data_IF_394139577756
#
_entry.id   IF_394139577756
#
_cell.length_a   1.000
_cell.length_b   1.000
_cell.length_c   1.000
_cell.angle_alpha   90.00
_cell.angle_beta   90.00
_cell.angle_gamma   90.00
#
_symmetry.space_group_name_H-M   'P 1'
#
loop_
_entity.id
_entity.type
_entity.pdbx_description
1 polymer ?
2 non-polymer ?
3 water ?
#
# COMPACT_ATOMS: atom_id res chain seq x y z
N UNK A 3 3.42 16.85 19.14
CA UNK A 3 2.09 16.47 18.55
C UNK A 3 0.98 16.49 19.60
N UNK A 4 -0.25 16.84 19.20
CA UNK A 4 -1.33 16.86 20.18
C UNK A 4 -1.64 15.39 20.56
N UNK A 5 -2.42 15.20 21.61
CA UNK A 5 -2.75 13.85 22.05
C UNK A 5 -3.72 13.19 21.08
N UNK A 6 -3.52 11.89 20.77
CA UNK A 6 -4.44 11.19 19.86
C UNK A 6 -5.81 11.24 20.52
N UNK A 7 -6.87 11.32 19.72
CA UNK A 7 -8.23 11.40 20.22
C UNK A 7 -8.96 10.07 20.02
N UNK A 8 -8.99 9.27 21.06
CA UNK A 8 -9.63 7.97 21.03
C UNK A 8 -11.14 8.03 20.82
N UNK A 9 -11.79 9.04 21.39
CA UNK A 9 -13.25 9.18 21.19
C UNK A 9 -13.53 9.48 19.71
N UNK A 10 -12.70 10.30 19.09
CA UNK A 10 -12.86 10.60 17.67
C UNK A 10 -12.59 9.34 16.86
N UNK A 11 -11.54 8.61 17.24
CA UNK A 11 -11.24 7.37 16.53
C UNK A 11 -12.41 6.40 16.64
N UNK A 12 -13.01 6.31 17.83
CA UNK A 12 -14.14 5.40 18.03
C UNK A 12 -15.28 5.75 17.07
N UNK A 13 -15.53 7.05 16.92
CA UNK A 13 -16.59 7.54 16.04
C UNK A 13 -16.31 7.23 14.58
N UNK A 14 -15.05 7.38 14.18
CA UNK A 14 -14.68 7.08 12.80
C UNK A 14 -15.01 5.63 12.51
N UNK A 15 -14.57 4.72 13.38
CA UNK A 15 -14.85 3.30 13.17
C UNK A 15 -16.35 3.04 13.12
N UNK A 16 -17.08 3.59 14.08
CA UNK A 16 -18.52 3.41 14.13
C UNK A 16 -19.17 3.92 12.83
N UNK A 17 -18.73 5.06 12.33
CA UNK A 17 -19.25 5.58 11.08
C UNK A 17 -18.93 4.64 9.90
N UNK A 18 -17.72 4.09 9.85
CA UNK A 18 -17.37 3.18 8.76
C UNK A 18 -18.32 1.98 8.77
N UNK A 19 -18.64 1.46 9.95
CA UNK A 19 -19.56 0.31 9.99
C UNK A 19 -20.94 0.72 9.45
N UNK A 20 -21.41 1.89 9.87
CA UNK A 20 -22.69 2.39 9.40
C UNK A 20 -22.72 2.55 7.88
N UNK A 21 -21.54 2.63 7.27
CA UNK A 21 -21.46 2.83 5.83
C UNK A 21 -21.19 1.58 5.02
N UNK A 22 -21.06 0.43 5.69
CA UNK A 22 -20.88 -0.80 4.93
C UNK A 22 -19.68 -1.65 5.26
N UNK A 23 -18.79 -1.14 6.12
CA UNK A 23 -17.63 -1.92 6.53
C UNK A 23 -18.08 -2.92 7.59
N UNK A 24 -17.86 -4.22 7.37
CA UNK A 24 -18.27 -5.23 8.36
C UNK A 24 -17.49 -4.96 9.66
N UNK A 25 -16.23 -4.59 9.51
CA UNK A 25 -15.36 -4.32 10.65
C UNK A 25 -14.35 -3.22 10.33
N UNK A 26 -13.84 -2.56 11.35
CA UNK A 26 -12.84 -1.52 11.12
C UNK A 26 -12.02 -1.42 12.39
N UNK A 27 -10.74 -1.10 12.25
CA UNK A 27 -9.89 -1.02 13.43
C UNK A 27 -8.69 -0.14 13.17
N UNK A 28 -8.07 0.35 14.24
CA UNK A 28 -6.94 1.23 14.12
C UNK A 28 -6.01 1.07 15.30
N UNK A 29 -4.72 1.20 15.05
CA UNK A 29 -3.71 1.13 16.10
C UNK A 29 -2.79 2.33 15.96
N UNK A 30 -2.55 3.01 17.08
CA UNK A 30 -1.65 4.14 17.06
C UNK A 30 -0.48 3.78 17.98
N UNK A 31 0.74 4.07 17.53
CA UNK A 31 1.90 3.83 18.36
C UNK A 31 2.39 5.26 18.59
N UNK A 32 2.02 5.81 19.74
CA UNK A 32 2.37 7.19 20.07
C UNK A 32 3.60 7.27 20.99
N UNK A 33 4.76 7.24 20.34
CA UNK A 33 6.04 7.33 21.04
C UNK A 33 6.10 6.41 22.25
N UNK A 34 5.69 5.16 22.05
CA UNK A 34 5.73 4.19 23.11
C UNK A 34 4.42 3.90 23.86
N UNK A 35 3.39 4.71 23.62
CA UNK A 35 2.10 4.49 24.25
C UNK A 35 1.18 4.06 23.12
N UNK A 36 0.55 2.90 23.31
CA UNK A 36 -0.34 2.33 22.28
C UNK A 36 -1.81 2.73 22.41
N UNK A 37 -2.47 2.99 21.28
CA UNK A 37 -3.91 3.23 21.29
C UNK A 37 -4.42 2.17 20.34
N UNK A 38 -5.47 1.46 20.72
CA UNK A 38 -5.99 0.43 19.83
C UNK A 38 -7.49 0.30 19.99
N UNK A 39 -8.20 0.36 18.86
CA UNK A 39 -9.65 0.27 18.86
C UNK A 39 -10.11 -0.54 17.64
N UNK A 40 -11.24 -1.22 17.79
CA UNK A 40 -11.83 -2.00 16.71
C UNK A 40 -13.33 -2.14 16.94
N UNK A 41 -14.06 -2.30 15.86
CA UNK A 41 -15.50 -2.50 16.04
C UNK A 41 -15.92 -3.36 14.87
N UNK A 42 -16.91 -4.21 15.06
CA UNK A 42 -17.32 -4.99 13.91
C UNK A 42 -16.75 -6.38 13.88
N UNK A 43 -16.94 -7.02 12.73
CA UNK A 43 -16.56 -8.40 12.55
C UNK A 43 -15.47 -8.64 11.51
N UNK A 44 -14.62 -9.62 11.81
CA UNK A 44 -13.54 -10.04 10.94
C UNK A 44 -14.19 -10.95 9.87
N UNK A 45 -15.19 -11.73 10.29
CA UNK A 45 -15.88 -12.63 9.36
C UNK A 45 -17.35 -12.36 9.60
N UNK A 46 -18.02 -11.78 8.61
CA UNK A 46 -19.43 -11.43 8.75
C UNK A 46 -20.42 -12.61 8.73
N UNK A 47 -19.99 -13.78 8.24
CA UNK A 47 -20.88 -14.94 8.21
C UNK A 47 -20.82 -15.69 9.53
N UNK A 48 -19.64 -15.79 10.11
CA UNK A 48 -19.50 -16.48 11.37
C UNK A 48 -19.68 -15.50 12.50
N UNK A 49 -19.46 -14.21 12.21
CA UNK A 49 -19.61 -13.19 13.23
C UNK A 49 -18.41 -13.00 14.15
N UNK A 50 -17.29 -13.62 13.82
CA UNK A 50 -16.09 -13.46 14.63
C UNK A 50 -15.68 -11.98 14.63
N UNK A 51 -15.48 -11.40 15.81
CA UNK A 51 -15.11 -9.98 15.92
C UNK A 51 -13.74 -9.64 15.36
N UNK A 52 -13.62 -8.46 14.78
CA UNK A 52 -12.34 -8.00 14.24
C UNK A 52 -11.52 -7.45 15.40
N UNK A 53 -10.19 -7.57 15.33
CA UNK A 53 -9.31 -7.07 16.39
C UNK A 53 -8.10 -6.43 15.72
N UNK A 54 -7.37 -5.58 16.45
CA UNK A 54 -6.20 -4.95 15.85
C UNK A 54 -5.05 -5.92 15.56
N UNK A 55 -5.15 -7.17 16.02
CA UNK A 55 -4.09 -8.12 15.74
C UNK A 55 -4.41 -8.99 14.50
N UNK A 56 -5.59 -8.83 13.92
CA UNK A 56 -5.94 -9.61 12.72
C UNK A 56 -5.06 -9.20 11.52
N UNK A 57 -4.53 -10.19 10.82
CA UNK A 57 -3.73 -9.88 9.64
C UNK A 57 -4.64 -9.47 8.48
N UNK A 58 -4.08 -8.77 7.50
CA UNK A 58 -4.89 -8.32 6.37
C UNK A 58 -4.01 -7.99 5.18
N UNK A 59 -4.63 -7.77 4.02
CA UNK A 59 -3.90 -7.43 2.79
C UNK A 59 -3.75 -5.91 2.75
N UNK A 60 -2.52 -5.45 2.77
CA UNK A 60 -2.20 -4.02 2.81
C UNK A 60 -2.17 -3.26 1.49
N UNK A 61 -2.40 -3.94 0.37
CA UNK A 61 -2.41 -3.22 -0.91
C UNK A 61 -1.10 -2.49 -1.19
N UNK A 62 -1.18 -1.29 -1.76
CA UNK A 62 0.02 -0.52 -2.12
C UNK A 62 0.94 -0.04 -1.04
N UNK A 63 0.64 -0.42 0.21
CA UNK A 63 1.57 -0.11 1.26
C UNK A 63 2.78 -0.96 0.80
N UNK A 64 2.49 -2.01 0.03
CA UNK A 64 3.53 -2.89 -0.50
C UNK A 64 4.58 -2.08 -1.25
N UNK A 65 4.12 -1.04 -1.94
CA UNK A 65 5.02 -0.18 -2.72
C UNK A 65 6.14 0.38 -1.88
N UNK A 66 5.83 0.74 -0.63
CA UNK A 66 6.85 1.28 0.25
C UNK A 66 7.91 0.22 0.56
N UNK A 67 7.47 -1.04 0.68
CA UNK A 67 8.42 -2.12 0.93
C UNK A 67 9.31 -2.26 -0.33
N UNK A 68 8.68 -2.27 -1.51
CA UNK A 68 9.45 -2.37 -2.75
C UNK A 68 10.44 -1.22 -2.90
N UNK A 69 10.01 0.00 -2.57
CA UNK A 69 10.89 1.15 -2.70
C UNK A 69 12.05 1.03 -1.72
N UNK A 70 11.79 0.55 -0.51
CA UNK A 70 12.87 0.40 0.46
C UNK A 70 13.95 -0.54 -0.12
N UNK A 71 13.54 -1.68 -0.65
CA UNK A 71 14.51 -2.59 -1.24
C UNK A 71 15.33 -1.89 -2.34
N UNK A 72 14.63 -1.21 -3.25
CA UNK A 72 15.32 -0.52 -4.33
C UNK A 72 16.27 0.58 -3.85
N UNK A 73 15.90 1.30 -2.80
CA UNK A 73 16.77 2.37 -2.32
C UNK A 73 17.99 1.76 -1.63
N UNK A 74 17.85 0.58 -1.02
CA UNK A 74 19.00 -0.07 -0.42
C UNK A 74 19.95 -0.50 -1.56
N UNK A 75 19.38 -0.93 -2.68
CA UNK A 75 20.21 -1.32 -3.83
C UNK A 75 20.93 -0.07 -4.34
N UNK A 76 20.33 1.10 -4.17
CA UNK A 76 20.98 2.34 -4.60
C UNK A 76 22.15 2.60 -3.64
N UNK A 77 21.91 2.45 -2.35
CA UNK A 77 22.98 2.62 -1.36
C UNK A 77 24.13 1.66 -1.66
N UNK A 78 23.79 0.46 -2.10
CA UNK A 78 24.81 -0.56 -2.40
C UNK A 78 25.50 -0.32 -3.75
N UNK A 79 25.05 0.68 -4.50
CA UNK A 79 25.67 0.98 -5.78
C UNK A 79 25.22 0.07 -6.92
N UNK A 80 24.16 -0.69 -6.73
CA UNK A 80 23.67 -1.60 -7.75
C UNK A 80 22.59 -0.98 -8.63
N UNK A 81 22.13 0.20 -8.26
CA UNK A 81 21.07 0.87 -9.01
C UNK A 81 21.23 2.39 -8.99
N UNK A 82 21.02 3.03 -10.13
CA UNK A 82 21.11 4.48 -10.22
C UNK A 82 19.69 4.95 -10.58
N UNK A 83 19.08 5.78 -9.72
CA UNK A 83 17.70 6.21 -9.94
C UNK A 83 17.48 6.92 -11.23
N UNK A 84 18.52 7.57 -11.75
CA UNK A 84 18.31 8.28 -12.99
C UNK A 84 18.71 7.50 -14.24
N UNK A 85 19.08 6.23 -14.06
CA UNK A 85 19.39 5.38 -15.21
C UNK A 85 18.06 4.93 -15.81
N UNK A 86 18.06 4.62 -17.10
CA UNK A 86 16.85 4.14 -17.76
C UNK A 86 16.49 2.75 -17.29
N UNK A 87 15.19 2.45 -17.26
CA UNK A 87 14.73 1.13 -16.88
C UNK A 87 15.32 0.10 -17.90
N UNK A 88 15.34 0.46 -19.19
CA UNK A 88 15.84 -0.46 -20.21
C UNK A 88 17.31 -0.84 -20.05
N UNK A 89 18.02 -0.04 -19.27
CA UNK A 89 19.42 -0.34 -18.99
C UNK A 89 19.50 -1.64 -18.20
N UNK A 90 18.64 -1.78 -17.19
CA UNK A 90 18.63 -2.97 -16.33
C UNK A 90 17.74 -4.10 -16.85
N UNK A 91 16.73 -3.73 -17.65
CA UNK A 91 15.78 -4.69 -18.20
C UNK A 91 15.69 -4.37 -19.69
N UNK A 92 16.70 -4.79 -20.45
CA UNK A 92 16.78 -4.55 -21.89
C UNK A 92 15.50 -4.84 -22.63
N UNK A 93 15.10 -3.91 -23.50
CA UNK A 93 13.91 -4.08 -24.31
C UNK A 93 12.56 -4.15 -23.62
N UNK A 94 12.51 -3.88 -22.32
CA UNK A 94 11.24 -3.95 -21.61
C UNK A 94 10.26 -2.86 -22.03
N UNK A 95 10.70 -1.60 -22.02
CA UNK A 95 9.79 -0.50 -22.36
C UNK A 95 10.05 0.06 -23.75
N UNK A 96 9.01 0.63 -24.37
CA UNK A 96 9.24 1.17 -25.72
C UNK A 96 10.06 2.46 -25.73
N UNK A 97 10.21 3.08 -24.56
CA UNK A 97 10.96 4.32 -24.44
C UNK A 97 12.18 4.06 -23.58
N UNK A 98 13.34 4.06 -24.21
CA UNK A 98 14.56 3.76 -23.47
C UNK A 98 15.03 4.92 -22.60
N UNK A 99 14.19 5.94 -22.45
CA UNK A 99 14.54 7.08 -21.58
C UNK A 99 13.70 7.12 -20.30
N UNK A 100 12.70 6.24 -20.18
CA UNK A 100 11.91 6.19 -18.94
C UNK A 100 12.90 5.65 -17.88
N UNK A 101 13.07 6.40 -16.79
CA UNK A 101 14.00 6.07 -15.71
C UNK A 101 13.39 5.40 -14.50
N UNK A 102 14.26 4.86 -13.66
CA UNK A 102 13.83 4.18 -12.46
C UNK A 102 13.12 5.18 -11.52
N UNK A 103 13.66 6.39 -11.42
CA UNK A 103 13.06 7.42 -10.58
C UNK A 103 11.64 7.75 -11.07
N UNK A 104 11.47 7.86 -12.38
CA UNK A 104 10.15 8.16 -12.93
C UNK A 104 9.15 7.05 -12.61
N UNK A 105 9.60 5.81 -12.73
CA UNK A 105 8.72 4.70 -12.44
C UNK A 105 8.34 4.69 -10.94
N UNK A 106 9.30 4.93 -10.06
CA UNK A 106 9.04 4.90 -8.62
C UNK A 106 8.16 6.03 -8.12
N UNK A 107 8.04 7.10 -8.90
CA UNK A 107 7.23 8.25 -8.52
C UNK A 107 6.00 8.45 -9.40
N UNK A 108 5.68 7.44 -10.22
CA UNK A 108 4.53 7.51 -11.11
C UNK A 108 4.62 8.69 -12.11
N UNK A 109 5.82 8.90 -12.66
CA UNK A 109 5.95 9.96 -13.65
C UNK A 109 6.46 9.34 -14.96
N UNK A 110 6.19 8.04 -15.14
CA UNK A 110 6.66 7.32 -16.32
C UNK A 110 5.71 7.39 -17.53
N UNK A 111 4.43 7.62 -17.28
CA UNK A 111 3.46 7.65 -18.36
C UNK A 111 2.95 6.26 -18.73
N UNK A 112 3.43 5.23 -18.03
CA UNK A 112 2.97 3.86 -18.32
C UNK A 112 1.49 3.65 -17.99
N UNK A 113 0.74 3.11 -18.95
CA UNK A 113 -0.69 2.87 -18.77
C UNK A 113 -0.95 1.85 -17.66
N UNK A 114 -1.99 2.11 -16.86
CA UNK A 114 -2.31 1.20 -15.76
C UNK A 114 -3.26 0.10 -16.24
N UNK A 115 -2.75 -1.12 -16.36
CA UNK A 115 -3.56 -2.26 -16.83
C UNK A 115 -4.72 -2.61 -15.90
N UNK A 116 -4.64 -2.24 -14.63
CA UNK A 116 -5.74 -2.56 -13.74
C UNK A 116 -7.03 -1.80 -14.10
N UNK A 117 -6.92 -0.70 -14.87
CA UNK A 117 -8.13 0.02 -15.27
C UNK A 117 -8.95 -0.89 -16.22
N UNK A 118 -8.27 -1.75 -16.96
CA UNK A 118 -8.96 -2.70 -17.83
C UNK A 118 -9.51 -3.84 -16.98
N UNK A 119 -8.70 -4.34 -16.05
CA UNK A 119 -9.11 -5.48 -15.24
C UNK A 119 -10.32 -5.20 -14.39
N UNK A 120 -10.37 -4.03 -13.78
CA UNK A 120 -11.48 -3.74 -12.88
C UNK A 120 -12.51 -2.72 -13.30
N UNK A 121 -12.85 -2.71 -14.60
CA UNK A 121 -13.86 -1.82 -15.14
C UNK A 121 -15.16 -2.16 -14.43
N UNK A 122 -15.34 -3.45 -14.15
CA UNK A 122 -16.51 -3.92 -13.41
C UNK A 122 -15.89 -4.57 -12.17
N UNK A 123 -16.26 -4.10 -11.00
CA UNK A 123 -15.65 -4.57 -9.75
C UNK A 123 -15.68 -6.06 -9.46
N UNK A 124 -16.87 -6.65 -9.35
CA UNK A 124 -16.94 -8.05 -9.00
C UNK A 124 -16.52 -8.96 -10.16
N UNK A 125 -17.00 -8.68 -11.39
CA UNK A 125 -16.58 -9.55 -12.50
C UNK A 125 -15.05 -9.47 -12.67
N UNK A 126 -14.51 -8.26 -12.49
CA UNK A 126 -13.07 -8.08 -12.62
C UNK A 126 -12.35 -8.90 -11.55
N UNK A 127 -12.86 -8.83 -10.32
CA UNK A 127 -12.26 -9.61 -9.25
C UNK A 127 -12.34 -11.11 -9.57
N UNK A 128 -13.52 -11.59 -9.99
CA UNK A 128 -13.66 -13.02 -10.28
C UNK A 128 -12.71 -13.42 -11.41
N UNK A 129 -12.43 -12.47 -12.28
CA UNK A 129 -11.58 -12.78 -13.42
C UNK A 129 -10.10 -13.02 -13.04
N UNK A 130 -9.58 -12.20 -12.14
CA UNK A 130 -8.17 -12.30 -11.78
C UNK A 130 -7.83 -12.98 -10.47
N UNK A 131 -8.83 -13.20 -9.60
CA UNK A 131 -8.52 -13.73 -8.26
C UNK A 131 -7.70 -14.98 -8.19
N UNK A 132 -7.95 -15.90 -9.11
CA UNK A 132 -7.22 -17.15 -9.12
C UNK A 132 -6.21 -17.23 -10.25
N UNK A 133 -5.83 -16.08 -10.80
CA UNK A 133 -4.86 -16.08 -11.89
C UNK A 133 -3.45 -15.82 -11.40
N UNK A 134 -2.47 -16.42 -12.07
CA UNK A 134 -1.06 -16.20 -11.72
C UNK A 134 -0.41 -15.55 -12.96
N UNK A 135 0.06 -14.34 -12.78
CA UNK A 135 0.72 -13.59 -13.85
C UNK A 135 2.20 -13.49 -13.59
N UNK A 136 3.00 -13.44 -14.66
CA UNK A 136 4.43 -13.20 -14.51
C UNK A 136 4.49 -11.68 -14.53
N UNK A 137 5.59 -11.11 -14.08
CA UNK A 137 5.74 -9.65 -14.14
C UNK A 137 5.61 -9.22 -15.59
N UNK A 138 6.23 -9.97 -16.49
CA UNK A 138 6.19 -9.60 -17.91
C UNK A 138 4.76 -9.62 -18.44
N UNK A 139 3.95 -10.58 -18.01
CA UNK A 139 2.55 -10.65 -18.46
C UNK A 139 1.87 -9.30 -18.22
N UNK A 140 2.09 -8.75 -17.02
CA UNK A 140 1.47 -7.49 -16.60
C UNK A 140 1.99 -6.30 -17.42
N UNK A 141 3.30 -6.24 -17.61
CA UNK A 141 3.91 -5.17 -18.39
C UNK A 141 3.33 -5.22 -19.82
N UNK A 142 3.24 -6.43 -20.36
CA UNK A 142 2.71 -6.55 -21.71
C UNK A 142 1.28 -6.00 -21.80
N UNK A 143 0.48 -6.27 -20.77
CA UNK A 143 -0.89 -5.79 -20.73
C UNK A 143 -0.87 -4.29 -20.80
N UNK A 144 0.02 -3.68 -20.02
CA UNK A 144 0.13 -2.24 -20.02
C UNK A 144 0.52 -1.68 -21.39
N UNK A 145 1.58 -2.26 -21.96
CA UNK A 145 2.16 -1.83 -23.23
C UNK A 145 1.24 -1.95 -24.43
N UNK A 146 0.16 -2.71 -24.29
CA UNK A 146 -0.84 -2.84 -25.36
C UNK A 146 -1.48 -1.45 -25.60
N UNK A 147 -1.44 -0.62 -24.56
CA UNK A 147 -1.98 0.75 -24.65
C UNK A 147 -0.78 1.65 -24.90
N UNK A 148 -1.00 2.86 -25.38
CA UNK A 148 0.18 3.71 -25.55
C UNK A 148 0.47 4.33 -24.20
N UNK A 149 1.62 4.99 -24.01
CA UNK A 149 1.86 5.64 -22.72
C UNK A 149 0.82 6.76 -22.66
N UNK A 150 0.56 7.27 -21.47
CA UNK A 150 -0.47 8.30 -21.29
C UNK A 150 0.05 9.71 -21.35
N UNK A 151 1.37 9.87 -21.24
CA UNK A 151 2.00 11.19 -21.27
C UNK A 151 3.51 11.00 -21.37
N UNK A 152 4.23 12.10 -21.58
CA UNK A 152 5.69 12.09 -21.69
C UNK A 152 6.33 11.77 -20.35
N UNK A 153 7.47 11.09 -20.36
CA UNK A 153 8.14 10.76 -19.09
C UNK A 153 8.49 12.03 -18.35
N UNK A 154 8.35 11.97 -17.03
CA UNK A 154 8.67 13.09 -16.15
C UNK A 154 7.64 14.20 -16.23
N UNK A 155 6.66 14.04 -17.12
CA UNK A 155 5.61 15.03 -17.35
C UNK A 155 4.88 15.44 -16.08
N UNK A 156 4.22 14.48 -15.45
CA UNK A 156 3.48 14.74 -14.20
C UNK A 156 3.13 13.40 -13.56
N UNK A 157 2.65 13.46 -12.34
CA UNK A 157 2.28 12.27 -11.62
C UNK A 157 0.98 11.67 -12.19
N UNK A 158 1.02 10.39 -12.54
CA UNK A 158 -0.18 9.68 -12.98
C UNK A 158 -0.04 8.28 -12.41
N UNK A 159 -0.89 7.95 -11.43
CA UNK A 159 -0.80 6.63 -10.81
C UNK A 159 -0.89 5.44 -11.77
N UNK A 160 -0.01 4.48 -11.63
CA UNK A 160 -0.07 3.30 -12.48
C UNK A 160 0.58 2.11 -11.77
N UNK A 161 -0.20 1.06 -11.52
CA UNK A 161 0.34 -0.13 -10.87
C UNK A 161 1.49 -0.70 -11.67
N UNK A 162 1.45 -0.51 -12.99
CA UNK A 162 2.50 -1.00 -13.88
C UNK A 162 3.88 -0.54 -13.36
N UNK A 163 3.95 0.67 -12.82
CA UNK A 163 5.21 1.18 -12.33
C UNK A 163 5.84 0.29 -11.26
N UNK A 164 5.05 -0.21 -10.32
CA UNK A 164 5.66 -1.04 -9.31
C UNK A 164 5.73 -2.50 -9.68
N UNK A 165 5.18 -2.86 -10.84
CA UNK A 165 5.34 -4.21 -11.36
C UNK A 165 6.77 -4.14 -11.92
N UNK A 166 7.08 -3.03 -12.59
CA UNK A 166 8.43 -2.84 -13.11
C UNK A 166 9.39 -2.85 -11.91
N UNK A 167 9.01 -2.19 -10.81
CA UNK A 167 9.86 -2.17 -9.63
C UNK A 167 10.19 -3.59 -9.15
N UNK A 168 9.21 -4.49 -9.15
CA UNK A 168 9.46 -5.86 -8.71
C UNK A 168 10.42 -6.57 -9.67
N UNK A 169 10.21 -6.36 -10.96
CA UNK A 169 11.07 -6.97 -11.97
C UNK A 169 12.51 -6.51 -11.78
N UNK A 170 12.69 -5.22 -11.50
CA UNK A 170 14.04 -4.67 -11.26
C UNK A 170 14.67 -5.34 -10.05
N UNK A 171 13.91 -5.42 -8.97
CA UNK A 171 14.45 -6.05 -7.75
C UNK A 171 14.94 -7.49 -8.04
N UNK A 172 14.12 -8.31 -8.69
CA UNK A 172 14.50 -9.70 -8.94
C UNK A 172 15.65 -9.83 -9.92
N UNK A 173 15.69 -8.96 -10.92
CA UNK A 173 16.80 -9.02 -11.88
C UNK A 173 18.12 -8.59 -11.23
N UNK A 174 18.11 -7.49 -10.52
CA UNK A 174 19.36 -7.00 -9.93
C UNK A 174 19.89 -7.83 -8.79
N UNK A 175 19.01 -8.54 -8.08
CA UNK A 175 19.45 -9.32 -6.94
C UNK A 175 19.54 -10.80 -7.23
N UNK A 176 18.87 -11.23 -8.29
CA UNK A 176 18.87 -12.65 -8.61
C UNK A 176 18.02 -13.44 -7.61
N UNK A 177 17.25 -12.73 -6.78
CA UNK A 177 16.36 -13.38 -5.80
C UNK A 177 14.91 -12.95 -6.02
N UNK A 178 13.98 -13.65 -5.37
CA UNK A 178 12.56 -13.31 -5.48
C UNK A 178 12.29 -12.08 -4.62
N UNK A 179 11.19 -11.37 -4.89
CA UNK A 179 10.87 -10.22 -4.03
C UNK A 179 10.59 -10.72 -2.61
N UNK A 180 9.99 -11.90 -2.49
CA UNK A 180 9.71 -12.43 -1.17
C UNK A 180 11.00 -12.52 -0.33
N UNK A 181 12.06 -13.03 -0.95
CA UNK A 181 13.34 -13.21 -0.29
C UNK A 181 13.94 -11.86 0.10
N UNK A 182 13.88 -10.91 -0.82
CA UNK A 182 14.42 -9.58 -0.57
C UNK A 182 13.65 -8.86 0.54
N UNK A 183 12.32 -8.93 0.52
CA UNK A 183 11.52 -8.27 1.59
C UNK A 183 11.89 -8.90 2.93
N UNK A 184 11.99 -10.22 2.93
CA UNK A 184 12.30 -10.93 4.17
C UNK A 184 13.68 -10.55 4.72
N UNK A 185 14.70 -10.65 3.89
CA UNK A 185 16.05 -10.37 4.33
C UNK A 185 16.32 -8.92 4.66
N UNK A 186 15.77 -8.01 3.85
CA UNK A 186 16.03 -6.59 4.03
C UNK A 186 15.08 -5.86 4.96
N UNK A 187 13.87 -6.38 5.16
CA UNK A 187 12.91 -5.68 6.01
C UNK A 187 12.22 -6.53 7.09
N UNK A 188 11.56 -7.62 6.70
CA UNK A 188 10.80 -8.40 7.67
C UNK A 188 11.62 -8.93 8.83
N UNK A 189 12.74 -9.56 8.52
CA UNK A 189 13.58 -10.11 9.56
C UNK A 189 14.27 -9.04 10.40
N UNK A 190 14.92 -8.06 9.74
CA UNK A 190 15.60 -7.00 10.51
C UNK A 190 14.66 -6.26 11.47
N UNK A 191 13.42 -6.04 11.04
CA UNK A 191 12.49 -5.33 11.91
C UNK A 191 11.65 -6.25 12.74
N UNK A 192 11.86 -7.56 12.59
CA UNK A 192 11.10 -8.57 13.32
C UNK A 192 9.59 -8.43 13.12
N UNK A 193 9.18 -8.29 11.86
CA UNK A 193 7.75 -8.13 11.52
C UNK A 193 7.17 -9.51 11.42
N UNK A 194 6.81 -10.08 12.57
CA UNK A 194 6.31 -11.45 12.65
C UNK A 194 4.94 -11.68 12.05
N UNK A 195 4.20 -10.62 11.76
CA UNK A 195 2.86 -10.78 11.17
C UNK A 195 2.88 -10.39 9.69
N UNK A 196 4.08 -10.15 9.14
CA UNK A 196 4.21 -9.72 7.76
C UNK A 196 4.72 -10.80 6.81
N UNK A 197 4.01 -10.98 5.69
CA UNK A 197 4.37 -12.04 4.73
C UNK A 197 4.15 -11.57 3.30
N UNK A 198 4.77 -12.29 2.36
CA UNK A 198 4.58 -12.07 0.93
C UNK A 198 4.58 -13.52 0.49
N UNK A 199 3.39 -14.04 0.19
CA UNK A 199 3.24 -15.43 -0.15
C UNK A 199 2.80 -15.69 -1.57
N UNK A 200 2.74 -14.64 -2.39
CA UNK A 200 2.33 -14.76 -3.77
C UNK A 200 2.96 -15.98 -4.42
N UNK A 201 2.19 -16.78 -5.18
CA UNK A 201 0.76 -16.63 -5.47
C UNK A 201 -0.20 -17.35 -4.53
N UNK A 202 0.25 -17.78 -3.35
CA UNK A 202 -0.63 -18.45 -2.39
C UNK A 202 -1.82 -17.54 -2.08
N UNK A 203 -3.01 -18.14 -1.97
CA UNK A 203 -4.23 -17.42 -1.67
C UNK A 203 -4.59 -17.38 -0.20
N UNK A 204 -3.92 -18.22 0.60
CA UNK A 204 -4.18 -18.27 2.02
C UNK A 204 -3.49 -17.14 2.77
N UNK A 205 -4.18 -16.58 3.76
CA UNK A 205 -3.57 -15.56 4.60
C UNK A 205 -3.18 -16.32 5.89
N UNK A 206 -1.87 -16.37 6.20
CA UNK A 206 -1.41 -17.08 7.40
C UNK A 206 -1.94 -16.53 8.72
N UNK A 207 -2.36 -17.41 9.61
CA UNK A 207 -2.84 -16.96 10.91
C UNK A 207 -4.21 -16.32 10.92
N UNK A 208 -4.61 -15.85 12.11
CA UNK A 208 -5.88 -15.22 12.30
C UNK A 208 -5.91 -13.92 11.52
N UNK A 209 -6.93 -13.77 10.69
CA UNK A 209 -7.01 -12.60 9.85
C UNK A 209 -8.42 -12.13 9.70
N UNK A 210 -8.54 -10.93 9.17
CA UNK A 210 -9.85 -10.38 8.88
C UNK A 210 -10.15 -10.84 7.44
N UNK A 211 -11.36 -11.29 7.19
CA UNK A 211 -11.78 -11.66 5.85
C UNK A 211 -12.10 -10.33 5.15
N UNK A 212 -11.97 -10.32 3.83
CA UNK A 212 -12.22 -9.10 3.09
C UNK A 212 -13.56 -9.21 2.40
N UNK A 213 -14.32 -8.12 2.38
CA UNK A 213 -15.63 -8.11 1.75
C UNK A 213 -15.71 -7.06 0.65
N UNK A 214 -15.83 -7.55 -0.58
CA UNK A 214 -15.90 -6.66 -1.74
C UNK A 214 -17.32 -6.12 -1.96
N UNK A 215 -17.44 -4.79 -1.99
CA UNK A 215 -18.73 -4.16 -2.22
C UNK A 215 -18.98 -4.17 -3.72
N UNK A 216 -20.13 -4.70 -4.18
CA UNK A 216 -20.38 -4.71 -5.63
C UNK A 216 -20.69 -3.32 -6.14
N UNK A 217 -20.64 -3.13 -7.46
CA UNK A 217 -20.93 -1.80 -8.00
C UNK A 217 -22.37 -1.39 -7.84
N UNK A 218 -23.24 -2.38 -7.63
CA UNK A 218 -24.68 -2.11 -7.47
C UNK A 218 -25.00 -1.70 -6.03
N UNK A 219 -25.55 -0.50 -5.85
CA UNK A 219 -25.89 -0.04 -4.50
C UNK A 219 -26.78 -1.06 -3.78
N UNK A 220 -26.47 -1.33 -2.52
CA UNK A 220 -27.25 -2.30 -1.74
C UNK A 220 -26.99 -3.76 -2.06
N UNK A 221 -26.14 -4.04 -3.04
CA UNK A 221 -25.85 -5.41 -3.39
C UNK A 221 -25.15 -6.21 -2.32
N UNK A 222 -25.34 -7.52 -2.36
CA UNK A 222 -24.72 -8.43 -1.38
C UNK A 222 -23.21 -8.37 -1.49
N UNK A 223 -22.53 -8.43 -0.35
CA UNK A 223 -21.08 -8.39 -0.38
C UNK A 223 -20.49 -9.76 -0.80
N UNK A 224 -19.31 -9.69 -1.42
CA UNK A 224 -18.59 -10.87 -1.90
C UNK A 224 -17.35 -11.10 -1.02
N UNK A 225 -17.18 -12.32 -0.49
CA UNK A 225 -15.99 -12.60 0.31
C UNK A 225 -14.82 -12.64 -0.70
N UNK A 226 -13.93 -11.68 -0.59
CA UNK A 226 -12.78 -11.56 -1.50
C UNK A 226 -11.46 -11.88 -0.79
N UNK A 227 -11.56 -12.46 0.40
CA UNK A 227 -10.37 -12.77 1.22
C UNK A 227 -9.22 -13.50 0.51
N UNK A 228 -9.52 -14.63 -0.11
CA UNK A 228 -8.49 -15.47 -0.69
C UNK A 228 -8.33 -15.32 -2.19
N UNK A 229 -7.21 -14.70 -2.58
CA UNK A 229 -6.88 -14.48 -3.99
C UNK A 229 -5.35 -14.43 -4.08
N UNK A 230 -4.83 -14.58 -5.29
CA UNK A 230 -3.40 -14.59 -5.48
C UNK A 230 -2.78 -13.21 -5.38
N UNK A 231 -3.58 -12.18 -5.69
CA UNK A 231 -3.11 -10.80 -5.74
C UNK A 231 -2.00 -10.72 -6.80
N UNK A 232 -1.97 -11.69 -7.71
CA UNK A 232 -0.94 -11.72 -8.76
C UNK A 232 -1.05 -10.51 -9.71
N UNK A 233 -2.21 -9.85 -9.74
CA UNK A 233 -2.36 -8.68 -10.59
C UNK A 233 -1.59 -7.47 -10.03
N UNK A 234 -1.09 -7.59 -8.78
CA UNK A 234 -0.34 -6.49 -8.13
C UNK A 234 1.08 -6.84 -7.74
N UNK A 235 1.26 -7.99 -7.08
CA UNK A 235 2.57 -8.45 -6.64
C UNK A 235 3.40 -7.38 -5.92
N UNK A 236 4.51 -6.92 -6.50
CA UNK A 236 5.35 -5.92 -5.84
C UNK A 236 4.66 -4.55 -5.73
N UNK A 237 3.47 -4.43 -6.32
CA UNK A 237 2.71 -3.19 -6.21
C UNK A 237 1.65 -3.30 -5.08
N UNK A 238 1.36 -4.52 -4.61
CA UNK A 238 0.35 -4.63 -3.56
C UNK A 238 0.02 -5.98 -2.90
N UNK A 239 0.90 -6.97 -2.91
CA UNK A 239 0.55 -8.29 -2.32
C UNK A 239 1.03 -8.58 -0.89
N UNK A 240 1.61 -7.60 -0.22
CA UNK A 240 2.06 -7.86 1.15
C UNK A 240 0.86 -8.02 2.12
N UNK A 241 1.06 -8.88 3.11
CA UNK A 241 0.08 -9.17 4.17
C UNK A 241 0.79 -8.68 5.44
N UNK A 242 0.08 -8.00 6.34
CA UNK A 242 0.70 -7.53 7.56
C UNK A 242 -0.35 -7.29 8.65
N UNK A 243 0.05 -6.54 9.67
CA UNK A 243 -0.82 -6.24 10.80
C UNK A 243 -0.61 -4.77 11.15
N UNK A 244 -1.51 -4.22 11.96
CA UNK A 244 -1.37 -2.82 12.32
C UNK A 244 -0.08 -2.60 13.10
N UNK A 245 0.29 -3.52 13.99
CA UNK A 245 1.53 -3.34 14.74
C UNK A 245 2.74 -3.33 13.79
N UNK A 246 2.78 -4.29 12.86
CA UNK A 246 3.90 -4.38 11.95
C UNK A 246 4.02 -3.20 11.02
N UNK A 247 2.90 -2.69 10.49
CA UNK A 247 3.03 -1.53 9.60
C UNK A 247 3.49 -0.32 10.42
N UNK A 248 3.01 -0.18 11.66
CA UNK A 248 3.45 0.95 12.49
C UNK A 248 4.97 0.87 12.70
N UNK A 249 5.47 -0.32 13.01
CA UNK A 249 6.90 -0.50 13.23
C UNK A 249 7.67 -0.13 11.93
N UNK A 250 7.18 -0.61 10.80
CA UNK A 250 7.82 -0.34 9.52
C UNK A 250 7.89 1.13 9.19
N UNK A 251 6.77 1.83 9.26
CA UNK A 251 6.86 3.24 8.90
C UNK A 251 7.63 4.07 9.89
N UNK A 252 7.56 3.70 11.18
CA UNK A 252 8.36 4.44 12.16
C UNK A 252 9.85 4.19 11.87
N UNK A 253 10.21 2.95 11.54
CA UNK A 253 11.60 2.62 11.24
C UNK A 253 12.07 3.35 9.96
N UNK A 254 11.20 3.44 8.97
CA UNK A 254 11.52 4.13 7.73
C UNK A 254 11.78 5.61 8.00
N UNK A 255 10.83 6.28 8.66
CA UNK A 255 10.96 7.71 8.89
C UNK A 255 12.05 8.07 9.88
N UNK A 256 12.32 7.19 10.84
CA UNK A 256 13.36 7.48 11.82
C UNK A 256 14.76 7.16 11.26
N UNK A 257 14.81 6.83 9.98
CA UNK A 257 16.07 6.61 9.30
C UNK A 257 16.78 5.31 9.51
N UNK A 258 16.04 4.23 9.75
CA UNK A 258 16.67 2.96 10.02
C UNK A 258 16.73 2.01 8.83
N UNK A 259 16.13 2.38 7.72
CA UNK A 259 16.06 1.47 6.56
C UNK A 259 16.91 1.79 5.33
N UNK A 260 17.68 2.87 5.39
CA UNK A 260 18.50 3.25 4.24
C UNK A 260 19.35 4.44 4.66
N UNK A 261 20.23 4.90 3.79
CA UNK A 261 21.06 6.05 4.11
C UNK A 261 20.21 7.32 4.15
N UNK A 262 20.71 8.34 4.83
CA UNK A 262 19.99 9.61 4.92
C UNK A 262 19.76 10.14 3.52
N UNK A 263 20.74 9.93 2.63
CA UNK A 263 20.65 10.42 1.25
C UNK A 263 19.50 9.77 0.51
N UNK A 264 19.37 8.46 0.60
CA UNK A 264 18.27 7.77 -0.08
C UNK A 264 16.90 8.10 0.53
N UNK A 265 16.83 8.28 1.85
CA UNK A 265 15.54 8.63 2.46
C UNK A 265 15.17 10.02 1.93
N UNK A 266 16.16 10.90 1.72
CA UNK A 266 15.88 12.23 1.18
C UNK A 266 15.30 12.12 -0.23
N UNK A 267 15.87 11.25 -1.07
CA UNK A 267 15.38 11.06 -2.44
C UNK A 267 13.94 10.52 -2.38
N UNK A 268 13.70 9.65 -1.41
CA UNK A 268 12.39 9.03 -1.24
C UNK A 268 11.32 10.05 -0.91
N UNK A 269 11.74 11.15 -0.29
CA UNK A 269 10.82 12.19 0.13
C UNK A 269 10.83 13.42 -0.77
N UNK A 270 11.26 13.29 -2.01
CA UNK A 270 11.21 14.45 -2.90
C UNK A 270 9.80 14.39 -3.46
N UNK A 271 8.94 15.28 -2.99
CA UNK A 271 7.53 15.25 -3.37
C UNK A 271 7.12 15.74 -4.72
N UNK A 272 6.30 14.94 -5.38
CA UNK A 272 5.71 15.27 -6.65
C UNK A 272 4.24 15.52 -6.29
N UNK A 273 3.66 16.61 -6.77
CA UNK A 273 2.27 16.91 -6.43
C UNK A 273 1.27 15.86 -6.93
N UNK A 274 0.37 15.42 -6.04
CA UNK A 274 -0.70 14.46 -6.37
C UNK A 274 -1.98 15.30 -6.43
N UNK A 275 -2.20 16.09 -5.39
CA UNK A 275 -3.34 17.03 -5.34
C UNK A 275 -2.95 18.10 -4.33
N UNK A 276 -3.88 19.01 -4.05
CA UNK A 276 -3.62 20.12 -3.13
C UNK A 276 -3.20 19.73 -1.73
N UNK A 277 -3.46 18.50 -1.30
CA UNK A 277 -3.07 18.14 0.05
C UNK A 277 -2.25 16.85 0.05
N UNK A 278 -1.73 16.46 -1.10
CA UNK A 278 -0.97 15.23 -1.16
C UNK A 278 0.21 15.28 -2.12
N UNK A 279 1.24 14.51 -1.77
CA UNK A 279 2.41 14.40 -2.62
C UNK A 279 2.82 12.95 -2.73
N UNK A 280 3.66 12.64 -3.72
CA UNK A 280 4.17 11.29 -3.89
C UNK A 280 5.69 11.41 -4.03
N UNK A 281 6.44 10.57 -3.35
CA UNK A 281 7.89 10.64 -3.47
C UNK A 281 8.31 9.42 -4.26
N UNK A 282 9.05 8.52 -3.63
CA UNK A 282 9.43 7.27 -4.30
C UNK A 282 8.76 6.15 -3.50
N UNK A 283 7.64 5.64 -4.00
CA UNK A 283 6.92 4.60 -3.28
C UNK A 283 6.48 5.07 -1.89
N UNK A 284 6.13 6.35 -1.79
CA UNK A 284 5.75 6.92 -0.50
C UNK A 284 4.75 8.08 -0.72
N UNK A 285 3.72 8.16 0.11
CA UNK A 285 2.73 9.22 -0.01
C UNK A 285 2.81 10.21 1.14
N UNK A 286 2.54 11.48 0.83
CA UNK A 286 2.51 12.50 1.86
C UNK A 286 1.08 13.02 1.89
N UNK A 287 0.49 13.10 3.09
CA UNK A 287 -0.87 13.62 3.29
C UNK A 287 -0.77 14.80 4.26
N UNK A 288 -1.41 15.92 3.92
CA UNK A 288 -1.37 17.12 4.76
C UNK A 288 -2.69 17.16 5.51
N UNK A 289 -2.61 17.13 6.84
CA UNK A 289 -3.83 17.12 7.65
C UNK A 289 -4.34 18.52 7.92
N UNK A 290 -5.59 18.61 8.36
CA UNK A 290 -6.24 19.89 8.61
C UNK A 290 -5.52 20.74 9.62
N UNK A 291 -4.84 20.11 10.57
CA UNK A 291 -4.16 20.89 11.58
C UNK A 291 -2.77 21.28 11.22
N UNK A 292 -2.49 21.33 9.92
CA UNK A 292 -1.16 21.73 9.46
C UNK A 292 -0.01 20.76 9.70
N UNK A 293 -0.33 19.49 9.91
CA UNK A 293 0.69 18.47 10.12
C UNK A 293 0.69 17.58 8.88
N UNK A 294 1.88 17.17 8.42
CA UNK A 294 1.96 16.26 7.28
C UNK A 294 2.40 14.92 7.82
N UNK A 295 1.87 13.84 7.24
CA UNK A 295 2.25 12.49 7.65
C UNK A 295 2.64 11.73 6.40
N UNK A 296 3.41 10.66 6.61
CA UNK A 296 4.02 9.89 5.52
C UNK A 296 3.79 8.40 5.62
N UNK A 297 3.52 7.79 4.47
CA UNK A 297 3.25 6.37 4.46
C UNK A 297 2.53 6.01 3.17
N UNK A 298 1.44 5.26 3.28
CA UNK A 298 0.77 4.85 2.08
C UNK A 298 -0.60 4.28 2.38
N UNK A 299 -1.51 4.42 1.42
CA UNK A 299 -2.85 3.86 1.53
C UNK A 299 -2.79 2.54 0.77
N UNK A 300 -3.75 1.68 1.04
CA UNK A 300 -3.77 0.42 0.33
C UNK A 300 -5.21 0.06 0.04
N UNK A 301 -5.42 -0.47 -1.15
CA UNK A 301 -6.73 -0.96 -1.55
C UNK A 301 -6.53 -2.30 -2.27
N UNK A 302 -7.09 -3.36 -1.70
CA UNK A 302 -7.07 -4.69 -2.31
C UNK A 302 -8.55 -5.07 -2.14
N UNK A 303 -9.07 -5.94 -3.00
CA UNK A 303 -10.48 -6.28 -2.89
C UNK A 303 -10.84 -6.67 -1.46
N UNK A 304 -11.74 -5.90 -0.84
CA UNK A 304 -12.17 -6.22 0.51
C UNK A 304 -11.36 -5.60 1.62
N UNK A 305 -10.31 -4.85 1.28
CA UNK A 305 -9.46 -4.22 2.31
C UNK A 305 -8.97 -2.80 1.99
N UNK A 306 -9.27 -1.86 2.87
CA UNK A 306 -8.82 -0.48 2.74
C UNK A 306 -7.85 -0.26 3.89
N UNK A 307 -6.63 0.18 3.57
CA UNK A 307 -5.60 0.41 4.58
C UNK A 307 -5.05 1.83 4.53
N UNK A 308 -4.78 2.41 5.70
CA UNK A 308 -4.11 3.70 5.79
C UNK A 308 -2.96 3.40 6.77
N UNK A 309 -1.72 3.70 6.40
CA UNK A 309 -0.61 3.47 7.32
C UNK A 309 0.31 4.67 7.15
N UNK A 310 0.33 5.55 8.15
CA UNK A 310 1.13 6.75 8.05
C UNK A 310 1.84 7.08 9.37
N UNK A 311 2.96 7.78 9.27
CA UNK A 311 3.75 8.16 10.45
C UNK A 311 4.15 9.61 10.36
N UNK A 312 4.53 10.17 11.51
CA UNK A 312 4.96 11.56 11.54
C UNK A 312 6.36 11.64 10.93
N UNK A 313 6.79 12.84 10.56
CA UNK A 313 8.11 13.01 9.94
C UNK A 313 9.26 12.32 10.66
N UNK A 314 9.27 12.34 11.98
CA UNK A 314 10.36 11.70 12.73
C UNK A 314 10.07 10.24 13.09
N UNK A 315 8.91 9.75 12.69
CA UNK A 315 8.56 8.36 12.99
C UNK A 315 8.13 8.09 14.41
N UNK A 316 8.03 9.13 15.26
CA UNK A 316 7.65 8.91 16.67
C UNK A 316 6.19 8.49 16.84
N UNK A 317 5.31 8.93 15.95
CA UNK A 317 3.92 8.48 16.04
C UNK A 317 3.55 7.83 14.69
N UNK A 318 2.95 6.65 14.75
CA UNK A 318 2.54 5.95 13.54
C UNK A 318 1.12 5.45 13.78
N UNK A 319 0.37 5.36 12.69
CA UNK A 319 -1.02 4.94 12.76
C UNK A 319 -1.35 3.99 11.60
N UNK A 320 -2.03 2.90 11.90
CA UNK A 320 -2.48 2.01 10.82
C UNK A 320 -3.94 1.71 11.09
N UNK A 321 -4.77 1.94 10.07
CA UNK A 321 -6.20 1.71 10.17
C UNK A 321 -6.61 0.80 9.03
N UNK A 322 -7.61 -0.02 9.29
CA UNK A 322 -8.06 -1.00 8.31
C UNK A 322 -9.58 -1.18 8.41
N UNK A 323 -10.24 -1.22 7.27
CA UNK A 323 -11.68 -1.49 7.20
C UNK A 323 -11.71 -2.68 6.22
N UNK A 324 -12.43 -3.75 6.57
CA UNK A 324 -12.43 -4.90 5.67
C UNK A 324 -13.53 -4.94 4.61
N UNK A 325 -13.56 -3.90 3.81
CA UNK A 325 -14.44 -3.84 2.66
C UNK A 325 -13.65 -2.95 1.69
N UNK A 326 -14.03 -2.96 0.42
CA UNK A 326 -13.41 -2.06 -0.55
C UNK A 326 -14.53 -1.68 -1.53
N UNK A 327 -14.20 -0.89 -2.55
CA UNK A 327 -15.18 -0.39 -3.51
C UNK A 327 -16.35 0.25 -2.77
N UNK A 328 -16.04 1.04 -1.75
CA UNK A 328 -17.05 1.76 -0.95
C UNK A 328 -16.36 3.09 -0.58
N UNK A 329 -16.55 4.10 -1.42
CA UNK A 329 -15.94 5.41 -1.21
C UNK A 329 -16.30 6.05 0.13
N UNK A 330 -17.53 5.81 0.58
CA UNK A 330 -17.97 6.38 1.86
C UNK A 330 -17.05 5.85 2.98
N UNK A 331 -16.80 4.55 2.98
CA UNK A 331 -15.94 3.96 3.99
C UNK A 331 -14.50 4.45 3.81
N UNK A 332 -14.05 4.50 2.57
CA UNK A 332 -12.68 4.96 2.27
C UNK A 332 -12.47 6.36 2.82
N UNK A 333 -13.38 7.28 2.52
CA UNK A 333 -13.25 8.65 3.00
C UNK A 333 -13.31 8.72 4.50
N UNK A 334 -14.23 7.96 5.09
CA UNK A 334 -14.36 7.95 6.54
C UNK A 334 -13.08 7.46 7.24
N UNK A 335 -12.48 6.38 6.74
CA UNK A 335 -11.26 5.82 7.37
C UNK A 335 -10.08 6.77 7.33
N UNK A 336 -10.07 7.69 6.35
CA UNK A 336 -9.00 8.67 6.26
C UNK A 336 -9.03 9.55 7.51
N UNK A 337 -10.21 9.67 8.14
CA UNK A 337 -10.33 10.52 9.33
C UNK A 337 -9.55 9.98 10.51
N UNK A 338 -9.16 8.71 10.48
CA UNK A 338 -8.38 8.17 11.59
C UNK A 338 -7.09 8.99 11.72
N UNK A 339 -6.59 9.49 10.60
CA UNK A 339 -5.34 10.26 10.62
C UNK A 339 -5.51 11.58 11.36
N UNK A 340 -6.63 12.25 11.09
CA UNK A 340 -6.97 13.50 11.75
C UNK A 340 -7.09 13.26 13.27
N UNK A 341 -7.89 12.28 13.69
CA UNK A 341 -8.06 12.02 15.12
C UNK A 341 -6.76 11.58 15.78
N UNK A 342 -5.97 10.76 15.10
CA UNK A 342 -4.73 10.26 15.70
C UNK A 342 -3.58 11.27 15.75
N UNK A 343 -3.47 12.13 14.73
CA UNK A 343 -2.37 13.09 14.72
C UNK A 343 -2.79 14.48 15.17
N UNK A 344 -3.95 14.93 14.71
CA UNK A 344 -4.43 16.27 15.08
C UNK A 344 -5.15 16.31 16.43
N UNK A 345 -5.74 15.19 16.85
CA UNK A 345 -6.41 15.15 18.15
C UNK A 345 -7.76 15.83 18.23
N UNK A 346 -8.24 16.06 19.45
CA UNK A 346 -9.55 16.69 19.62
C UNK A 346 -9.56 18.11 19.04
N UNK A 347 -10.62 18.46 18.29
CA UNK A 347 -10.78 19.78 17.65
C UNK A 347 -10.64 20.91 18.65
X LIG B 1 -7.32 -2.19 -7.56
X LIG B 1 -8.87 -2.18 -7.76
X LIG B 1 -6.88 -0.97 -6.75
X LIG B 1 -9.58 -2.37 -6.40
X LIG B 1 -5.38 -0.75 -6.81
X LIG B 1 -4.71 -1.27 -5.71
X LIG B 1 -4.83 -0.16 -7.71
X LIG B 1 -3.35 -0.89 -5.38
X LIG B 1 -3.39 0.04 -4.20
X LIG B 1 -2.54 -2.15 -5.09
X LIG B 1 -3.39 -0.35 -3.05
X LIG B 1 -3.45 1.39 -4.53
X LIG B 1 -3.52 2.42 -3.47
X LIG B 1 -11.15 -2.38 -6.49
X LIG B 1 -4.95 2.94 -3.38
X LIG B 1 -2.57 3.58 -3.74
X LIG B 1 -2.32 3.87 -4.93
X LIG B 1 -2.12 4.19 -2.73
X LIG B 1 -11.75 -1.31 -7.30
X LIG B 1 -11.67 -2.33 -5.02
X LIG B 1 -12.56 -1.71 -8.39
X LIG B 1 -13.16 -0.55 -9.16
X LIG B 1 -12.80 -2.86 -8.70
X LIG B 1 -14.00 -1.05 -10.26
X LIG B 1 -11.56 -3.41 -4.37
X LIG B 1 -12.13 -1.22 -4.58
#
# INVERSE_FOLDING_TARGET
ADLPAPDDTGLQAVLHTALSQGAPGAMVRVDDNGTIHQLSEGVADRATGRAITTTDRFRVGSVTKSFSAVVLLQLVDEGKLDLDASVNTYLPGLLPDDRITVRQVMSHRSGLYDYTNDMFAQTVPGFESVRNKVFSYQDLITLSLKHGVTNAPGAAYSYSNTNFVVAGMLIEKLTGHSVATEYQNRIFTPLNLTDTFYVHPDTVIPGTHANGYLTPDEAGGALVDSTEQTVSWAQSAGAVISSTQDLDTFFSALMSGQLMSAAQLAQMQQWTTVNSTQGYGLGLRRRDLSCGISVYGHTGTVQGYYTYAFASKDGKRSVTALANTSNNVNVLNTMARTLESAFCGKPTT
REX C1 C2 C3 C4 C5 N1 O1 C6 C7 C8 O2 N2 C9 C10 C11 C12 O3 O4 N3 C13 C14 C15 O5 N4 O6 O7
#
